data_IF_158539387933
#
_entry.id   IF_158539387933
#
_cell.length_a   1.000
_cell.length_b   1.000
_cell.length_c   1.000
_cell.angle_alpha   90.00
_cell.angle_beta   90.00
_cell.angle_gamma   90.00
#
_symmetry.space_group_name_H-M   'P 1'
#
loop_
_entity.id
_entity.type
_entity.pdbx_description
1 polymer ?
#
# COMPACT_ATOMS: atom_id res chain seq x y z
N UNK A 1 14.63 21.41 -8.93
CA UNK A 1 13.92 22.40 -7.66
C UNK A 1 15.23 22.42 -6.57
N UNK A 2 16.30 23.41 -6.95
CA UNK A 2 16.81 23.57 -5.95
C UNK A 2 16.66 24.09 -4.62
N UNK A 3 16.51 23.70 -3.24
CA UNK A 3 16.61 24.32 -1.91
C UNK A 3 17.43 25.85 -1.94
N UNK A 4 17.91 25.89 -2.64
CA UNK A 4 19.25 27.81 -2.36
C UNK A 4 18.93 28.01 -3.41
N UNK A 5 17.56 28.31 -4.49
CA UNK A 5 16.85 29.12 -5.05
C UNK A 5 16.50 30.54 -4.51
N UNK A 6 17.14 31.81 -4.72
CA UNK A 6 16.77 32.81 -4.59
C UNK A 6 15.42 33.16 -4.43
N UNK A 7 14.78 32.95 -5.57
CA UNK A 7 13.28 33.03 -5.91
C UNK A 7 12.73 32.34 -4.54
N UNK A 8 12.96 31.25 -3.87
CA UNK A 8 12.08 30.36 -2.90
C UNK A 8 12.35 31.51 -1.27
N UNK A 9 11.26 32.31 -1.07
CA UNK A 9 11.00 33.05 0.17
C UNK A 9 10.10 32.33 0.85
N UNK A 10 10.74 32.45 2.31
CA UNK A 10 10.60 32.19 3.24
C UNK A 10 8.91 32.69 3.75
N UNK A 11 8.02 32.23 4.20
CA UNK A 11 6.43 32.85 4.21
C UNK A 11 6.49 33.80 5.24
N UNK A 12 6.61 34.88 5.55
CA UNK A 12 6.40 35.95 6.22
C UNK A 12 5.91 35.44 7.47
N UNK A 13 6.13 35.45 8.52
CA UNK A 13 5.59 35.56 9.82
C UNK A 13 4.28 36.17 10.37
N UNK A 14 3.16 35.66 10.71
CA UNK A 14 1.69 36.08 10.51
C UNK A 14 0.74 35.75 9.30
N UNK A 15 1.34 35.21 8.56
CA UNK A 15 0.40 34.58 7.77
C UNK A 15 0.14 33.30 8.10
N UNK A 16 -1.86 32.97 8.18
CA UNK A 16 -2.12 31.99 8.23
C UNK A 16 -1.14 30.86 8.33
N UNK A 17 -0.76 29.27 8.71
CA UNK A 17 0.12 28.41 8.21
C UNK A 17 -1.24 27.80 7.74
N UNK A 18 -0.57 27.66 6.33
CA UNK A 18 -1.22 26.16 5.31
C UNK A 18 -0.90 25.13 6.01
N UNK A 19 -0.55 24.84 7.62
CA UNK A 19 -0.02 23.46 7.66
C UNK A 19 -1.50 23.01 7.99
N UNK A 20 -1.57 22.11 6.93
CA UNK A 20 -3.22 21.06 6.63
C UNK A 20 -2.54 20.30 8.04
N UNK A 21 -3.36 20.21 8.68
CA UNK A 21 -3.99 19.49 10.22
C UNK A 21 -3.94 17.93 9.68
N UNK A 22 -2.87 17.30 9.87
CA UNK A 22 -3.30 15.88 9.52
C UNK A 22 -4.09 15.08 10.24
N UNK A 23 -5.45 14.81 9.88
CA UNK A 23 -6.19 13.69 10.79
C UNK A 23 -5.16 12.50 11.36
N UNK A 24 -5.69 12.25 12.14
CA UNK A 24 -5.18 11.19 13.41
C UNK A 24 -5.69 10.12 12.83
N UNK A 25 -4.03 8.79 12.03
CA UNK A 25 -4.71 7.54 11.47
C UNK A 25 -5.81 6.98 12.08
N UNK A 26 -6.51 6.60 11.55
CA UNK A 26 -7.70 5.38 11.93
C UNK A 26 -6.56 3.91 11.68
N UNK A 27 -6.74 2.91 13.25
CA UNK A 27 -6.08 1.89 12.88
C UNK A 27 -7.20 1.26 13.15
N UNK A 28 -7.40 0.12 11.90
CA UNK A 28 -8.41 -1.06 11.67
C UNK A 28 -8.48 -1.50 12.63
N UNK A 29 -9.57 -2.23 13.41
CA UNK A 29 -9.44 -3.35 14.18
C UNK A 29 -9.62 -4.60 13.57
N UNK A 30 -9.53 -6.16 13.92
CA UNK A 30 -9.80 -7.38 13.37
C UNK A 30 -11.02 -7.28 12.54
N UNK A 31 -12.26 -6.95 13.53
CA UNK A 31 -13.15 -6.76 13.15
C UNK A 31 -13.57 -5.83 11.91
N UNK A 32 -13.21 -4.83 11.81
CA UNK A 32 -13.27 -3.69 10.41
C UNK A 32 -12.67 -4.46 9.38
N UNK A 33 -11.05 -4.77 9.56
CA UNK A 33 -10.32 -6.01 8.75
C UNK A 33 -11.15 -6.52 7.72
N UNK A 34 -11.78 -7.67 8.43
CA UNK A 34 -12.64 -8.56 8.28
C UNK A 34 -14.23 -8.44 7.75
N UNK A 35 -14.49 -7.48 7.91
CA UNK A 35 -15.88 -6.64 7.32
C UNK A 35 -15.65 -5.77 6.07
N UNK A 36 -14.12 -5.03 5.81
CA UNK A 36 -13.79 -4.86 4.93
C UNK A 36 -13.39 -5.73 3.68
N UNK A 37 -12.66 -6.88 4.03
CA UNK A 37 -12.91 -8.20 3.14
C UNK A 37 -14.15 -9.20 2.93
N UNK A 38 -14.79 -9.00 3.36
CA UNK A 38 -15.97 -9.32 3.37
C UNK A 38 -16.62 -8.47 2.08
N UNK A 39 -16.81 -7.32 2.39
CA UNK A 39 -17.63 -6.59 1.60
C UNK A 39 -16.58 -6.44 -0.21
N UNK A 40 -15.52 -6.45 -0.10
CA UNK A 40 -14.86 -6.49 -1.04
C UNK A 40 -14.99 -7.34 -1.71
N UNK A 41 -15.02 -8.86 -0.81
CA UNK A 41 -15.73 -9.79 -1.99
C UNK A 41 -17.15 -9.72 -2.66
N UNK A 42 -17.81 -9.14 -2.36
CA UNK A 42 -19.28 -8.50 -2.84
C UNK A 42 -18.64 -7.47 -4.16
N UNK A 43 -17.95 -6.79 -4.03
CA UNK A 43 -17.63 -6.14 -5.62
C UNK A 43 -18.10 -6.34 -6.84
N UNK A 44 -19.30 -5.98 -7.44
CA UNK A 44 -19.62 -5.93 -8.73
C UNK A 44 -18.49 -5.97 -9.81
N UNK A 45 -17.67 -6.89 -10.61
CA UNK A 45 -16.82 -6.91 -11.45
C UNK A 45 -17.60 -7.24 -12.77
N UNK A 46 -18.15 -6.97 -14.12
CA UNK A 46 -18.10 -6.89 -15.42
C UNK A 46 -17.33 -8.28 -15.93
N UNK A 47 -16.30 -8.38 -15.46
CA UNK A 47 -15.21 -9.37 -15.96
C UNK A 47 -14.82 -10.27 -14.43
N UNK A 48 -15.47 -10.29 -13.14
CA UNK A 48 -15.42 -11.13 -11.94
C UNK A 48 -14.26 -10.42 -11.55
N UNK A 49 -12.93 -9.65 -11.76
CA UNK A 49 -11.76 -9.69 -11.59
C UNK A 49 -11.62 -8.56 -9.96
N UNK A 50 -12.69 -7.76 -10.24
CA UNK A 50 -12.95 -6.55 -8.86
C UNK A 50 -12.66 -7.56 -7.43
N UNK A 51 -13.64 -7.95 -7.34
CA UNK A 51 -13.49 -8.96 -5.84
C UNK A 51 -12.19 -9.52 -5.35
N UNK A 52 -11.83 -10.49 -7.03
CA UNK A 52 -10.63 -11.03 -6.49
C UNK A 52 -9.15 -10.05 -5.95
N UNK A 53 -9.36 -8.79 -6.63
CA UNK A 53 -8.04 -8.20 -6.70
C UNK A 53 -8.02 -7.11 -5.35
N UNK A 54 -9.42 -6.67 -5.21
CA UNK A 54 -9.51 -5.66 -3.68
C UNK A 54 -9.07 -6.75 -2.51
N UNK A 55 -9.66 -8.21 -2.38
CA UNK A 55 -9.66 -8.93 -1.88
C UNK A 55 -8.06 -9.37 -1.09
N UNK A 56 -7.49 -9.73 -2.60
CA UNK A 56 -5.90 -9.65 -2.54
C UNK A 56 -5.09 -8.67 -2.49
N UNK A 57 -5.57 -7.09 -2.66
CA UNK A 57 -4.70 -5.81 -2.04
C UNK A 57 -4.97 -5.80 -0.85
N UNK A 58 -6.34 -5.84 -0.01
CA UNK A 58 -6.48 -5.34 0.95
C UNK A 58 -5.77 -6.50 1.80
N UNK A 59 -5.82 -7.51 1.42
CA UNK A 59 -5.15 -9.16 2.78
C UNK A 59 -3.65 -8.44 2.54
N UNK A 60 -3.13 -8.23 1.32
CA UNK A 60 -1.42 -7.89 1.06
C UNK A 60 -1.32 -7.03 2.42
N UNK A 61 -1.98 -5.71 2.21
CA UNK A 61 -1.67 -4.52 2.72
C UNK A 61 -1.51 -4.94 4.26
N UNK A 62 -2.20 -5.79 4.67
CA UNK A 62 -2.63 -5.96 6.08
C UNK A 62 -1.38 -6.89 6.49
N UNK A 63 -1.20 -8.20 5.95
CA UNK A 63 -0.40 -9.09 6.03
C UNK A 63 1.37 -8.26 6.20
N UNK A 64 1.26 -7.32 5.44
CA UNK A 64 2.58 -7.27 5.19
C UNK A 64 3.25 -5.72 5.51
N UNK A 65 1.96 -4.62 5.58
CA UNK A 65 2.17 -3.46 6.24
C UNK A 65 2.82 -2.09 4.98
N UNK A 66 2.60 -3.21 3.98
CA UNK A 66 3.34 -2.53 2.61
C UNK A 66 2.44 -0.92 2.32
N UNK A 67 3.42 0.09 2.30
CA UNK A 67 2.42 1.40 1.40
C UNK A 67 1.49 1.01 0.41
N UNK A 68 0.53 1.33 0.39
CA UNK A 68 -0.14 1.12 -0.94
C UNK A 68 0.19 1.97 -2.45
N UNK A 69 0.96 2.63 -2.38
CA UNK A 69 1.89 2.64 -3.65
C UNK A 69 3.07 1.75 -4.22
N UNK A 70 3.33 1.06 -2.74
CA UNK A 70 4.29 0.09 -3.38
C UNK A 70 3.10 -1.33 -3.70
N UNK A 71 2.24 -1.64 -3.22
CA UNK A 71 1.73 -2.71 -3.33
C UNK A 71 1.25 -2.60 -4.89
N UNK A 72 0.75 -1.10 -4.98
CA UNK A 72 0.35 -1.02 -6.49
C UNK A 72 1.46 -0.90 -7.54
N UNK A 73 2.06 -0.81 -7.35
CA UNK A 73 3.91 -0.92 -8.20
C UNK A 73 4.53 -2.28 -8.13
N UNK A 74 3.66 -3.44 -7.83
CA UNK A 74 4.39 -4.57 -7.40
C UNK A 74 4.24 -5.45 -9.18
N UNK A 75 4.90 -5.98 -9.29
CA UNK A 75 5.18 -7.23 -10.72
C UNK A 75 5.20 -8.11 -10.13
N UNK A 76 4.90 -9.37 -11.04
CA UNK A 76 5.28 -10.69 -10.92
C UNK A 76 6.15 -11.35 -10.74
N UNK A 77 7.59 -10.46 -11.23
CA UNK A 77 8.76 -10.67 -11.33
C UNK A 77 9.48 -9.95 -9.64
N UNK A 78 8.53 -9.44 -8.91
CA UNK A 78 8.50 -9.07 -7.84
C UNK A 78 8.14 -10.11 -6.28
N UNK A 79 7.61 -11.36 -6.40
CA UNK A 79 7.35 -11.98 -6.15
C UNK A 79 7.92 -13.21 -6.27
N UNK A 80 8.52 -13.77 -5.39
CA UNK A 80 9.08 -14.98 -5.09
C UNK A 80 8.44 -16.11 -4.13
N UNK A 81 7.40 -16.45 -4.88
CA UNK A 81 6.13 -17.48 -3.96
C UNK A 81 7.03 -19.12 -3.62
N UNK A 82 8.20 -19.07 -4.00
CA UNK A 82 9.05 -20.43 -3.46
C UNK A 82 9.67 -19.97 -2.11
N UNK A 83 10.67 -18.64 -1.92
CA UNK A 83 11.16 -18.19 -1.29
C UNK A 83 10.05 -17.70 -0.36
N UNK A 84 9.16 -17.41 -0.35
CA UNK A 84 7.81 -16.36 0.20
C UNK A 84 7.87 -15.08 0.33
N UNK A 85 8.66 -14.12 -0.20
CA UNK A 85 9.49 -13.09 -0.49
C UNK A 85 8.93 -11.95 -1.31
N UNK A 86 8.27 -10.66 -0.59
CA UNK A 86 8.42 -9.91 -1.80
C UNK A 86 9.57 -8.73 -1.95
N UNK A 87 9.81 -8.46 -2.99
CA UNK A 87 10.98 -7.79 -3.56
C UNK A 87 10.10 -6.19 -3.88
N UNK A 88 10.61 -5.58 -2.57
CA UNK A 88 9.82 -3.23 -3.15
C UNK A 88 11.30 -2.92 -3.93
N UNK A 89 11.17 -2.90 -4.79
CA UNK A 89 11.98 -2.15 -5.52
C UNK A 89 11.57 -0.43 -5.42
N UNK A 90 12.56 0.61 -5.24
CA UNK A 90 13.08 2.02 -5.42
C UNK A 90 11.62 2.54 -4.57
N UNK A 91 11.75 2.17 -3.31
CA UNK A 91 10.49 2.91 -2.68
C UNK A 91 10.78 4.33 -2.09
N UNK A 92 9.88 5.21 -1.71
CA UNK A 92 10.38 7.29 -1.30
C UNK A 92 11.93 6.96 -0.75
N UNK A 93 12.93 7.67 -1.71
CA UNK A 93 14.16 8.15 -1.85
C UNK A 93 14.70 6.66 -2.17
N UNK A 94 14.46 5.63 -2.94
CA UNK A 94 15.60 4.97 -4.23
C UNK A 94 15.70 3.57 -3.09
N UNK A 95 15.06 3.35 -1.81
CA UNK A 95 15.45 2.58 -0.94
C UNK A 95 14.70 0.88 -1.43
N UNK A 96 15.66 0.21 -1.67
CA UNK A 96 14.67 -1.50 -1.55
C UNK A 96 14.93 -2.31 -0.31
N UNK A 97 13.63 -3.38 -0.37
CA UNK A 97 13.63 -4.00 0.62
C UNK A 97 13.25 -4.93 0.52
N UNK A 98 13.06 -6.11 1.10
CA UNK A 98 12.91 -7.81 1.19
C UNK A 98 11.70 -7.64 2.52
N UNK A 99 10.62 -8.10 2.22
CA UNK A 99 9.63 -8.36 2.75
C UNK A 99 8.58 -9.77 2.84
N UNK A 100 9.35 -10.56 3.37
CA UNK A 100 8.77 -12.04 3.97
C UNK A 100 7.14 -12.21 4.34
N UNK A 101 6.54 -13.23 3.69
CA UNK A 101 5.14 -13.11 3.82
C UNK A 101 5.03 -14.46 4.35
N UNK A 102 3.55 -14.70 5.21
CA UNK A 102 3.09 -15.71 5.69
C UNK A 102 2.48 -16.92 4.47
N UNK A 103 2.39 -18.26 4.64
CA UNK A 103 2.20 -18.94 4.30
C UNK A 103 0.51 -19.14 3.47
N UNK A 104 -0.37 -18.01 4.11
CA UNK A 104 -1.92 -17.90 3.91
C UNK A 104 -1.57 -16.94 2.81
N UNK A 105 -0.70 -15.94 2.87
CA UNK A 105 -0.54 -15.02 2.32
C UNK A 105 0.29 -15.66 0.38
N UNK A 106 1.32 -16.33 1.04
CA UNK A 106 1.39 -17.02 -0.54
C UNK A 106 0.42 -17.56 -1.61
N UNK A 107 -0.33 -18.41 -0.57
CA UNK A 107 -1.57 -19.25 -1.49
C UNK A 107 -2.42 -18.14 -1.74
N UNK A 108 -3.29 -17.07 -1.28
CA UNK A 108 -3.81 -15.91 -1.99
C UNK A 108 -3.23 -15.45 -2.91
N UNK A 109 -2.01 -15.24 -3.00
CA UNK A 109 -0.81 -14.51 -4.14
C UNK A 109 -1.19 -15.68 -5.41
N UNK A 110 -0.95 -17.04 -5.14
CA UNK A 110 -1.11 -18.02 -5.96
C UNK A 110 -2.23 -18.46 -6.93
N UNK A 111 -3.57 -18.30 -5.62
CA UNK A 111 -4.74 -18.33 -6.49
C UNK A 111 -5.32 -17.32 -7.15
N UNK A 112 -4.73 -15.94 -6.90
CA UNK A 112 -4.83 -14.24 -7.74
C UNK A 112 -4.68 -14.47 -9.14
N UNK A 113 -3.00 -15.12 -9.50
CA UNK A 113 -2.12 -14.75 -10.36
C UNK A 113 -1.91 -15.79 -11.33
#
# INVERSE_FOLDING_TARGET
MNVIDSRNQVPPAGLPSARRRRNAPHIYTENEIALLMTQAAQLRSRTGMRALTYLTLIGLLVATGLRPSEALRLDRSDVDLVSVIISIRESKFGKSRFVPVAKSTRTALEHYA
#
